data_IF_657239855146
#
_entry.id   IF_657239855146
#
_cell.length_a   1.000
_cell.length_b   1.000
_cell.length_c   1.000
_cell.angle_alpha   90.00
_cell.angle_beta   90.00
_cell.angle_gamma   90.00
#
_symmetry.space_group_name_H-M   'P 1'
#
loop_
_entity.id
_entity.type
_entity.pdbx_description
1 polymer ?
#
# COMPACT_ATOMS: atom_id res chain seq x y z
N UNK A 1 20.31 -15.38 -6.49
CA UNK A 1 21.39 -15.22 -4.80
C UNK A 1 22.63 -14.95 -4.82
N UNK A 2 23.00 -16.10 -5.28
CA UNK A 2 24.65 -15.48 -5.71
C UNK A 2 25.55 -15.13 -6.95
N UNK A 3 24.35 -14.38 -7.70
CA UNK A 3 24.74 -13.32 -8.60
C UNK A 3 24.39 -12.22 -8.11
N UNK A 4 24.10 -11.91 -7.15
CA UNK A 4 24.21 -10.31 -6.36
C UNK A 4 25.18 -10.16 -5.64
N UNK A 5 26.23 -11.26 -5.10
CA UNK A 5 26.77 -11.13 -4.28
C UNK A 5 28.26 -10.86 -4.68
N UNK A 6 28.19 -11.11 -5.92
CA UNK A 6 29.41 -10.73 -6.65
C UNK A 6 29.46 -9.53 -7.24
N UNK A 7 28.62 -8.61 -7.16
CA UNK A 7 28.08 -7.12 -7.47
C UNK A 7 29.27 -6.40 -6.78
N UNK A 8 29.41 -4.93 -7.37
CA UNK A 8 30.10 -3.99 -6.33
C UNK A 8 29.00 -3.10 -5.88
N UNK A 9 29.65 -2.63 -4.93
CA UNK A 9 28.47 -1.58 -4.26
C UNK A 9 27.46 -0.80 -4.87
N UNK A 10 28.45 0.14 -6.24
CA UNK A 10 27.49 1.02 -6.88
C UNK A 10 26.69 0.32 -8.13
N UNK A 11 26.97 -0.91 -8.33
CA UNK A 11 25.66 -1.59 -9.74
C UNK A 11 24.97 -1.87 -8.57
N UNK A 12 25.33 -2.99 -7.28
CA UNK A 12 23.90 -3.14 -6.53
C UNK A 12 23.40 -1.85 -5.85
N UNK A 13 23.45 -0.94 -5.73
CA UNK A 13 22.79 0.12 -5.60
C UNK A 13 21.70 0.63 -6.35
N UNK A 14 22.47 1.18 -7.79
CA UNK A 14 21.77 1.62 -8.97
C UNK A 14 20.77 0.39 -9.39
N UNK A 15 21.13 -0.75 -9.32
CA UNK A 15 19.78 -2.16 -9.62
C UNK A 15 18.65 -1.60 -8.26
N UNK A 16 19.31 -1.72 -6.91
CA UNK A 16 18.16 -1.79 -6.11
C UNK A 16 16.81 -0.33 -6.46
N UNK A 17 17.92 0.72 -6.60
CA UNK A 17 16.97 1.96 -6.89
C UNK A 17 16.02 1.41 -8.27
N UNK A 18 16.26 1.08 -9.44
CA UNK A 18 15.58 1.46 -10.11
C UNK A 18 14.43 0.04 -9.88
N UNK A 19 14.94 -1.24 -9.36
CA UNK A 19 13.63 -2.18 -8.70
C UNK A 19 13.13 -1.46 -7.90
N UNK A 20 13.26 -0.65 -6.66
CA UNK A 20 12.07 0.26 -6.28
C UNK A 20 11.46 0.78 -6.90
N UNK A 21 11.93 1.47 -8.29
CA UNK A 21 11.12 2.39 -8.66
C UNK A 21 10.08 1.69 -9.90
N UNK A 22 10.43 0.15 -9.99
CA UNK A 22 9.47 -0.66 -10.60
C UNK A 22 8.52 -1.29 -10.08
N UNK A 23 8.71 -1.51 -8.51
CA UNK A 23 8.03 -2.24 -7.40
C UNK A 23 6.78 -0.92 -7.24
N UNK A 24 6.88 0.33 -7.53
CA UNK A 24 6.40 1.32 -7.11
C UNK A 24 5.33 2.00 -8.60
N UNK A 25 5.66 0.87 -9.75
CA UNK A 25 4.92 0.96 -11.11
C UNK A 25 5.49 1.76 -11.89
N UNK A 26 6.40 2.72 -11.71
CA UNK A 26 7.32 3.18 -13.00
C UNK A 26 8.27 2.08 -13.55
N UNK A 27 7.18 0.98 -14.81
CA UNK A 27 8.34 0.05 -15.50
C UNK A 27 8.75 0.86 -16.91
N UNK A 28 9.21 2.19 -17.29
CA UNK A 28 9.72 2.74 -17.74
C UNK A 28 11.33 2.63 -17.52
N UNK A 29 11.49 2.04 -16.40
CA UNK A 29 13.13 1.67 -15.70
C UNK A 29 13.65 0.87 -16.37
N UNK A 30 12.48 -0.19 -16.63
CA UNK A 30 13.30 -1.09 -17.78
C UNK A 30 14.13 -1.09 -18.93
N UNK A 31 14.11 0.21 -19.72
CA UNK A 31 14.94 0.66 -21.03
C UNK A 31 16.50 0.73 -20.15
N UNK A 32 16.21 1.51 -18.65
CA UNK A 32 17.33 1.93 -18.22
C UNK A 32 18.51 0.83 -17.68
N UNK A 33 18.16 -0.41 -17.40
CA UNK A 33 18.57 -1.63 -17.16
C UNK A 33 19.33 -2.19 -18.23
N UNK A 34 20.85 -2.18 -17.98
CA UNK A 34 21.77 -2.91 -18.94
C UNK A 34 21.03 -4.07 -19.66
N UNK A 35 21.42 -5.03 -20.62
CA UNK A 35 20.72 -6.11 -20.70
C UNK A 35 22.18 -7.12 -20.06
N UNK A 36 23.06 -6.94 -19.63
CA UNK A 36 23.92 -7.73 -18.91
C UNK A 36 23.74 -7.94 -17.16
N UNK A 37 22.55 -7.01 -17.09
CA UNK A 37 22.12 -7.07 -15.39
C UNK A 37 20.83 -7.08 -15.51
N UNK A 38 20.07 -8.20 -16.07
CA UNK A 38 18.86 -8.00 -16.25
C UNK A 38 17.94 -9.41 -14.82
N UNK A 39 19.39 -10.09 -15.26
CA UNK A 39 18.81 -11.39 -14.33
C UNK A 39 19.35 -11.11 -12.92
N UNK A 40 20.24 -9.94 -12.59
CA UNK A 40 20.81 -9.37 -11.41
C UNK A 40 19.54 -8.55 -11.04
N UNK A 41 18.56 -7.60 -11.79
CA UNK A 41 17.97 -7.06 -11.61
C UNK A 41 16.72 -7.67 -11.09
N UNK A 42 16.18 -8.74 -11.78
CA UNK A 42 14.80 -9.61 -11.72
C UNK A 42 15.13 -9.91 -10.04
N UNK A 43 16.82 -10.52 -9.69
CA UNK A 43 17.03 -10.96 -8.58
C UNK A 43 16.57 -9.96 -7.54
N UNK A 44 17.01 -8.64 -7.44
CA UNK A 44 16.82 -7.68 -6.74
C UNK A 44 15.63 -7.29 -6.62
N UNK A 45 14.84 -7.31 -7.63
CA UNK A 45 13.07 -6.85 -7.46
C UNK A 45 12.36 -8.25 -6.69
N UNK A 46 12.87 -9.75 -6.79
CA UNK A 46 12.50 -10.43 -6.23
C UNK A 46 12.69 -10.46 -4.52
N UNK A 47 13.58 -10.26 -4.06
CA UNK A 47 14.59 -9.81 -3.46
C UNK A 47 13.46 -8.73 -2.48
N UNK A 48 13.81 -7.74 -2.96
CA UNK A 48 12.98 -6.42 -2.43
C UNK A 48 11.38 -6.71 -2.24
N UNK A 49 10.29 -7.51 -2.93
CA UNK A 49 9.41 -7.92 -2.78
C UNK A 49 8.94 -9.28 -1.75
N UNK A 50 10.06 -10.14 -1.60
CA UNK A 50 9.85 -10.56 -0.36
C UNK A 50 10.66 -10.31 0.71
N UNK A 51 10.81 -8.96 0.93
CA UNK A 51 11.40 -8.23 2.17
C UNK A 51 9.98 -7.32 2.26
N UNK A 52 9.42 -7.01 1.42
CA UNK A 52 7.92 -6.12 0.95
C UNK A 52 7.40 -6.25 2.58
N UNK A 53 6.93 -5.86 3.22
CA UNK A 53 5.13 -6.11 3.98
C UNK A 53 5.89 -6.64 5.36
N UNK A 54 7.05 -7.01 5.70
CA UNK A 54 7.92 -7.40 7.20
C UNK A 54 8.32 -6.33 7.67
N UNK A 55 8.30 -6.50 9.08
CA UNK A 55 8.50 -4.87 9.99
C UNK A 55 10.55 -4.97 9.77
N UNK A 56 10.66 -4.19 9.65
CA UNK A 56 12.22 -3.53 9.59
C UNK A 56 13.02 -4.29 10.68
N UNK A 57 12.29 -4.24 11.72
CA UNK A 57 13.02 -5.53 12.82
C UNK A 57 13.19 -6.81 12.48
N UNK A 58 12.70 -7.43 11.51
CA UNK A 58 12.71 -8.87 10.97
C UNK A 58 13.77 -9.16 9.84
N UNK A 59 13.60 -8.04 9.32
CA UNK A 59 14.57 -8.51 7.65
C UNK A 59 16.04 -7.51 8.31
N UNK A 60 15.92 -6.61 9.16
CA UNK A 60 17.35 -6.45 9.92
C UNK A 60 18.27 -7.70 10.43
N UNK A 61 17.77 -8.69 11.02
CA UNK A 61 18.19 -9.97 11.75
C UNK A 61 18.30 -10.75 10.03
N UNK A 62 17.61 -10.70 9.55
CA UNK A 62 17.63 -11.80 7.98
C UNK A 62 18.51 -11.80 7.55
N UNK A 63 19.22 -10.31 6.95
CA UNK A 63 20.17 -9.42 6.39
C UNK A 63 21.74 -9.52 7.34
N UNK A 64 21.75 -9.76 8.70
CA UNK A 64 22.99 -9.99 9.57
C UNK A 64 23.11 -11.74 9.23
N UNK A 65 22.15 -12.58 9.34
CA UNK A 65 22.13 -13.89 9.33
C UNK A 65 22.95 -14.11 7.07
N UNK A 66 22.48 -13.25 6.83
CA UNK A 66 22.73 -13.38 5.59
C UNK A 66 24.33 -13.37 4.91
N UNK A 67 24.95 -14.56 4.45
CA UNK A 67 26.60 -14.18 3.98
C UNK A 67 26.90 -12.97 3.18
N UNK A 68 26.55 -11.69 3.58
CA UNK A 68 26.89 -10.88 2.60
C UNK A 68 28.09 -9.97 2.91
N UNK A 69 29.05 -8.83 2.13
CA UNK A 69 30.04 -8.37 2.24
C UNK A 69 29.02 -7.28 3.02
N UNK A 70 30.08 -6.45 3.76
CA UNK A 70 30.30 -5.53 4.96
C UNK A 70 29.11 -4.30 3.76
N UNK A 71 29.93 -3.51 3.10
CA UNK A 71 29.48 -2.62 2.00
C UNK A 71 28.56 -3.12 1.57
N UNK A 72 27.83 -4.22 1.21
CA UNK A 72 26.90 -4.27 0.44
C UNK A 72 25.26 -4.79 1.54
N UNK A 73 26.00 -5.20 2.45
CA UNK A 73 24.56 -4.88 3.87
C UNK A 73 24.39 -3.63 3.62
N UNK A 74 25.36 -2.57 4.39
CA UNK A 74 24.97 -1.56 4.79
C UNK A 74 24.15 -0.64 3.24
N UNK A 75 24.20 -0.77 2.48
CA UNK A 75 23.65 -0.46 1.05
C UNK A 75 22.37 -0.57 0.88
N UNK A 76 21.85 -2.53 1.43
CA UNK A 76 20.88 -3.07 0.90
C UNK A 76 19.95 -2.63 2.11
N UNK A 77 20.37 -2.20 3.32
CA UNK A 77 20.18 -1.90 4.50
C UNK A 77 19.30 -0.44 4.20
N UNK A 78 19.90 0.17 3.85
CA UNK A 78 19.71 2.08 3.76
C UNK A 78 18.50 2.34 2.66
N UNK A 79 18.70 1.43 1.44
CA UNK A 79 17.83 1.24 0.36
C UNK A 79 16.13 0.57 0.81
N UNK A 80 16.32 -0.90 1.67
CA UNK A 80 14.92 -1.47 2.30
C UNK A 80 14.52 0.06 3.40
N UNK A 81 15.61 0.65 4.10
CA UNK A 81 14.62 1.12 5.54
C UNK A 81 14.06 2.63 4.83
N UNK A 82 14.56 2.90 3.43
CA UNK A 82 13.98 3.93 2.35
C UNK A 82 12.61 3.75 2.02
N UNK A 83 13.02 2.10 1.43
CA UNK A 83 11.77 2.25 0.72
C UNK A 83 10.02 1.06 1.82
N UNK A 84 10.31 1.21 3.43
CA UNK A 84 10.25 0.79 3.95
C UNK A 84 9.12 1.88 5.05
N UNK A 85 10.87 3.15 4.87
CA UNK A 85 9.78 4.32 5.46
C UNK A 85 8.79 5.19 3.93
N UNK A 86 8.86 4.97 2.80
CA UNK A 86 7.76 5.17 1.80
C UNK A 86 6.46 4.12 2.18
N UNK A 87 6.62 3.11 1.97
CA UNK A 87 5.57 2.01 2.11
C UNK A 87 4.75 2.67 3.63
N UNK A 88 4.99 2.58 4.75
CA UNK A 88 4.51 2.90 5.72
C UNK A 88 3.70 4.47 5.41
N UNK A 89 4.74 5.38 5.30
CA UNK A 89 3.95 6.73 4.67
C UNK A 89 2.63 6.60 3.84
N UNK A 90 2.83 5.87 2.92
CA UNK A 90 1.57 5.22 2.13
C UNK A 90 0.92 4.52 2.24
N UNK A 91 0.88 3.42 3.21
CA UNK A 91 -0.06 2.95 3.88
C UNK A 91 -0.60 4.11 4.78
N UNK A 92 -0.09 4.80 5.19
CA UNK A 92 -0.97 6.05 6.79
C UNK A 92 -1.78 6.78 6.08
N UNK A 93 -1.16 7.47 5.04
CA UNK A 93 -2.18 7.85 4.05
C UNK A 93 -3.84 7.78 3.20
N UNK A 94 -3.41 6.30 3.13
CA UNK A 94 -4.39 5.93 2.56
C UNK A 94 -5.60 4.84 3.91
N UNK A 95 -4.87 5.26 5.41
CA UNK A 95 -5.78 4.72 5.93
C UNK A 95 -6.73 5.70 6.44
N UNK A 96 -7.87 5.22 6.66
CA UNK A 96 -8.97 5.50 6.97
C UNK A 96 -9.35 5.97 8.61
N UNK A 97 -8.94 6.77 8.99
CA UNK A 97 -8.76 7.21 10.40
C UNK A 97 -10.02 7.25 10.82
N UNK A 98 -10.97 7.80 10.67
CA UNK A 98 -12.36 7.90 10.90
C UNK A 98 -13.49 8.85 10.04
N UNK A 99 -14.86 7.95 10.11
CA UNK A 99 -15.17 7.99 9.36
C UNK A 99 -16.52 9.01 10.70
N UNK A 100 -17.45 10.04 10.30
CA UNK A 100 -18.77 10.72 11.45
C UNK A 100 -19.64 10.96 9.96
N UNK A 101 -21.01 10.76 9.80
CA UNK A 101 -21.77 10.94 9.32
C UNK A 101 -23.38 12.00 9.83
N UNK A 102 -24.15 12.43 9.68
CA UNK A 102 -24.90 13.46 9.91
C UNK A 102 -26.64 13.42 8.76
N UNK A 103 -27.46 13.33 9.01
CA UNK A 103 -28.43 13.31 8.55
C UNK A 103 -29.32 14.90 8.65
N UNK A 104 -29.30 15.32 7.50
CA UNK A 104 -29.88 17.07 7.94
C UNK A 104 -31.23 16.92 7.01
N UNK A 105 -32.14 17.43 7.48
CA UNK A 105 -33.17 17.72 6.71
C UNK A 105 -33.21 19.33 5.98
N UNK A 106 -33.46 19.66 5.10
CA UNK A 106 -33.38 20.69 4.36
C UNK A 106 -34.91 21.35 3.69
N UNK A 107 -35.25 22.12 3.80
CA UNK A 107 -36.51 22.58 3.48
C UNK A 107 -36.69 22.36 1.21
N UNK A 108 -37.04 21.74 0.89
CA UNK A 108 -36.40 22.00 -0.48
C UNK A 108 -37.40 23.30 -0.84
N UNK A 109 -36.75 24.56 -1.38
CA UNK A 109 -37.56 25.47 -1.68
C UNK A 109 -38.34 25.61 -3.17
N UNK A 110 -38.31 25.12 -4.08
CA UNK A 110 -38.15 24.76 -5.45
C UNK A 110 -39.25 24.04 -5.77
N UNK A 111 -40.28 23.37 -5.08
CA UNK A 111 -41.43 22.16 -5.50
C UNK A 111 -42.61 22.96 -4.74
N UNK A 112 -43.65 23.42 -5.51
CA UNK A 112 -44.97 23.89 -4.95
C UNK A 112 -45.17 23.37 -3.86
N UNK A 113 -45.10 22.65 -3.67
CA UNK A 113 -45.27 21.97 -2.49
C UNK A 113 -43.98 22.06 -1.27
N UNK A 114 -44.13 22.76 -0.12
CA UNK A 114 -42.49 22.34 0.63
C UNK A 114 -42.29 20.92 0.90
N UNK A 115 -41.72 19.96 0.40
CA UNK A 115 -41.38 18.81 0.74
C UNK A 115 -39.81 18.60 1.61
N UNK A 116 -39.79 18.33 2.67
CA UNK A 116 -38.74 18.58 3.44
C UNK A 116 -37.83 17.23 2.89
N UNK A 117 -36.68 17.51 1.87
CA UNK A 117 -35.74 16.72 1.69
C UNK A 117 -34.92 16.17 2.81
N UNK A 118 -34.04 14.83 2.69
CA UNK A 118 -32.96 14.06 3.73
C UNK A 118 -32.13 14.33 2.93
N UNK A 119 -31.17 14.94 3.76
CA UNK A 119 -29.41 14.54 2.73
C UNK A 119 -28.36 14.41 3.93
N UNK A 120 -27.55 13.59 3.24
CA UNK A 120 -27.05 13.12 4.09
C UNK A 120 -25.53 13.78 4.58
N UNK A 121 -24.81 14.43 5.38
CA UNK A 121 -23.19 14.81 5.13
C UNK A 121 -22.52 13.62 6.27
N UNK A 122 -21.47 13.32 5.22
CA UNK A 122 -20.08 12.41 5.59
C UNK A 122 -18.72 13.37 5.61
N UNK A 123 -18.48 13.22 6.75
CA UNK A 123 -16.76 13.80 7.27
C UNK A 123 -16.14 11.96 7.28
N UNK A 124 -15.01 12.15 6.87
CA UNK A 124 -14.17 11.38 6.29
C UNK A 124 -12.74 11.65 6.69
N UNK A 125 -11.74 11.37 7.70
CA UNK A 125 -10.48 11.18 7.77
C UNK A 125 -9.34 10.47 7.42
N UNK A 126 -8.89 10.26 5.88
CA UNK A 126 -7.98 9.89 5.84
C UNK A 126 -6.35 10.39 6.05
N UNK A 127 -5.60 9.89 6.71
CA UNK A 127 -4.33 10.28 6.87
C UNK A 127 -4.87 11.90 7.65
N UNK A 128 -3.48 12.96 7.33
CA UNK A 128 -3.85 14.63 7.48
C UNK A 128 -5.17 14.67 6.85
N UNK A 129 -5.74 14.36 6.22
CA UNK A 129 -6.75 15.20 5.35
C UNK A 129 -7.90 14.69 5.57
N UNK A 130 -9.02 15.80 5.79
CA UNK A 130 -10.44 15.91 5.91
C UNK A 130 -11.03 15.99 4.82
N UNK A 131 -12.16 15.18 4.50
CA UNK A 131 -13.35 15.35 3.30
C UNK A 131 -14.09 15.53 3.21
N UNK A 132 -15.29 16.66 3.07
CA UNK A 132 -16.59 16.58 3.24
C UNK A 132 -17.42 16.23 2.34
N UNK A 133 -18.41 15.65 2.21
CA UNK A 133 -18.81 15.51 1.09
C UNK A 133 -20.80 15.58 1.42
N UNK A 134 -21.92 15.43 0.48
CA UNK A 134 -22.84 15.28 0.55
C UNK A 134 -23.51 14.23 -0.22
N UNK A 135 -24.56 13.37 0.36
CA UNK A 135 -25.17 12.27 -0.29
C UNK A 135 -26.51 12.13 -0.13
N UNK A 136 -27.81 11.85 -0.78
CA UNK A 136 -28.81 11.22 -1.04
C UNK A 136 -28.50 9.97 0.04
N UNK A 137 -29.85 10.12 0.79
CA UNK A 137 -30.09 9.23 1.87
C UNK A 137 -30.12 7.65 0.63
N UNK A 138 -30.50 7.33 -0.73
CA UNK A 138 -30.38 6.62 -1.42
C UNK A 138 -29.24 6.00 -1.63
N UNK A 139 -28.34 7.20 -2.30
CA UNK A 139 -27.05 6.97 -2.09
C UNK A 139 -26.23 6.34 -0.56
N UNK A 140 -26.76 6.79 0.19
CA UNK A 140 -26.18 6.58 1.42
C UNK A 140 -26.36 4.99 2.36
N UNK A 141 -28.05 4.60 1.69
CA UNK A 141 -28.15 3.40 1.70
C UNK A 141 -27.54 2.05 0.90
N UNK A 142 -27.32 2.69 -0.44
CA UNK A 142 -26.29 1.62 -1.22
C UNK A 142 -24.99 1.61 -0.90
N UNK A 143 -24.21 2.81 -0.18
CA UNK A 143 -22.64 2.67 0.35
C UNK A 143 -22.57 1.73 1.63
N UNK A 144 -24.04 2.11 2.63
CA UNK A 144 -23.69 0.89 3.19
C UNK A 144 -24.04 -0.90 3.04
N UNK A 145 -24.77 -0.79 2.09
CA UNK A 145 -24.89 -2.41 1.53
C UNK A 145 -23.78 -2.59 1.17
N UNK A 146 -23.11 -2.38 -0.41
CA UNK A 146 -21.55 -2.07 -0.66
C UNK A 146 -20.30 -2.29 0.57
N UNK A 147 -20.30 -1.33 1.63
CA UNK A 147 -19.62 -1.83 2.90
C UNK A 147 -19.89 -3.31 3.22
N UNK A 148 -21.08 -3.51 3.60
CA UNK A 148 -21.78 -4.69 4.37
C UNK A 148 -21.15 -5.68 3.39
N UNK A 149 -21.09 -5.99 2.15
CA UNK A 149 -20.88 -6.75 1.51
C UNK A 149 -19.42 -6.91 1.53
N UNK A 150 -18.26 -6.36 1.20
CA UNK A 150 -16.91 -6.20 1.29
C UNK A 150 -16.73 -6.32 2.74
N UNK A 151 -17.44 -6.35 3.57
CA UNK A 151 -16.73 -7.12 5.28
C UNK A 151 -17.41 -8.56 5.13
N UNK A 152 -18.54 -9.00 4.62
CA UNK A 152 -18.93 -9.96 4.37
C UNK A 152 -17.61 -11.01 3.70
N UNK A 153 -16.82 -10.22 2.30
CA UNK A 153 -15.92 -11.26 1.70
C UNK A 153 -14.90 -11.35 2.33
N UNK A 154 -14.30 -10.37 3.21
CA UNK A 154 -13.08 -10.03 3.74
C UNK A 154 -13.30 -11.29 4.87
N UNK A 155 -14.17 -11.15 5.57
CA UNK A 155 -14.30 -12.04 6.71
C UNK A 155 -14.40 -13.61 5.94
N UNK A 156 -14.96 -13.52 4.83
CA UNK A 156 -14.87 -15.38 4.33
C UNK A 156 -13.52 -15.38 3.69
N UNK A 157 -12.89 -14.52 3.70
CA UNK A 157 -11.57 -14.42 2.95
C UNK A 157 -10.52 -15.01 4.02
N UNK A 158 -10.73 -14.63 5.36
CA UNK A 158 -10.02 -14.69 6.78
C UNK A 158 -9.89 -16.34 7.32
N UNK A 159 -11.48 -16.49 7.14
CA UNK A 159 -11.73 -17.99 7.01
C UNK A 159 -11.15 -19.01 5.76
N UNK A 160 -11.22 -18.92 4.61
CA UNK A 160 -10.40 -19.75 3.79
C UNK A 160 -9.22 -19.63 4.40
N UNK A 161 -8.11 -18.41 4.99
CA UNK A 161 -6.67 -18.46 5.31
C UNK A 161 -6.48 -18.74 6.48
N UNK A 162 -7.19 -18.96 7.49
CA UNK A 162 -7.26 -19.74 8.35
C UNK A 162 -7.15 -21.05 8.28
N UNK A 163 -8.38 -21.71 7.43
CA UNK A 163 -8.42 -23.13 7.15
C UNK A 163 -7.28 -23.65 6.24
N UNK A 164 -6.43 -22.61 5.36
CA UNK A 164 -5.33 -23.34 4.68
C UNK A 164 -3.82 -23.32 5.76
N UNK A 165 -4.13 -22.50 6.63
CA UNK A 165 -2.87 -22.69 7.49
C UNK A 165 -2.73 -23.48 9.07
N UNK A 166 -3.66 -24.33 8.50
CA UNK A 166 -4.39 -25.72 9.85
C UNK A 166 -3.49 -26.65 8.86
N UNK A 167 -3.04 -26.65 7.47
CA UNK A 167 -2.62 -27.78 6.65
C UNK A 167 -1.22 -28.11 6.70
#
# INVERSE_FOLDING_TARGET
MDSLKSLSSDILGSLLDLSRSYIQGDYKVLSKVPFSYRNAFSSCVEYMRSKCGKHFSEYSKEIEEENWKSDLKECILERLKEMDSEYQRQKNKDRLNEMTWRIDVALSTNSLSRVLKPEVQVKLTSGEEEINFHMTVAQFQEFRRQTALLIKDIFAMDQFAFIRNLK
#
